data_IF_421201018214
#
_entry.id   IF_421201018214
#
_cell.length_a   1.000
_cell.length_b   1.000
_cell.length_c   1.000
_cell.angle_alpha   90.00
_cell.angle_beta   90.00
_cell.angle_gamma   90.00
#
_symmetry.space_group_name_H-M   'P 1'
#
loop_
_entity.id
_entity.type
_entity.pdbx_description
1 polymer ?
#
# COMPACT_ATOMS: atom_id res chain seq x y z
N UNK A 1 -24.53 -49.58 19.92
CA UNK A 1 -22.83 -49.20 18.92
C UNK A 1 -23.40 -48.49 17.35
N UNK A 2 -24.56 -47.48 18.02
CA UNK A 2 -25.05 -46.71 16.30
C UNK A 2 -25.00 -45.02 16.69
N UNK A 3 -25.14 -44.59 17.70
CA UNK A 3 -25.52 -43.35 17.73
C UNK A 3 -23.95 -42.40 18.01
N UNK A 4 -23.03 -42.91 18.51
CA UNK A 4 -21.92 -42.32 18.59
C UNK A 4 -21.36 -41.95 17.84
N UNK A 5 -21.40 -42.22 16.43
CA UNK A 5 -20.11 -42.03 15.60
C UNK A 5 -21.05 -40.29 14.66
N UNK A 6 -21.94 -40.10 15.10
CA UNK A 6 -22.34 -39.01 13.77
C UNK A 6 -21.79 -37.67 14.85
N UNK A 7 -21.53 -37.48 15.95
CA UNK A 7 -21.15 -36.50 16.79
C UNK A 7 -20.28 -35.98 16.51
N UNK A 8 -19.22 -37.18 16.00
CA UNK A 8 -17.74 -36.40 16.00
C UNK A 8 -17.47 -36.03 14.57
N UNK A 9 -18.18 -36.26 13.49
CA UNK A 9 -18.18 -35.85 12.28
C UNK A 9 -18.84 -34.26 11.97
N UNK A 10 -19.48 -33.45 13.09
CA UNK A 10 -20.13 -32.59 12.81
C UNK A 10 -18.92 -31.44 13.36
N UNK A 11 -18.04 -31.73 14.64
CA UNK A 11 -17.41 -30.91 15.28
C UNK A 11 -15.97 -30.67 14.17
N UNK A 12 -15.86 -31.36 13.08
CA UNK A 12 -14.74 -31.43 12.11
C UNK A 12 -15.12 -30.46 11.29
N UNK A 13 -16.16 -30.21 11.18
CA UNK A 13 -16.93 -29.13 9.74
C UNK A 13 -16.41 -27.37 10.32
N UNK A 14 -16.44 -27.47 11.64
CA UNK A 14 -16.07 -26.11 12.42
C UNK A 14 -14.53 -26.15 12.74
N UNK A 15 -13.55 -25.16 12.07
CA UNK A 15 -13.31 -24.04 11.73
C UNK A 15 -12.15 -24.35 10.61
N UNK A 16 -12.12 -24.14 9.75
CA UNK A 16 -11.29 -23.53 8.86
C UNK A 16 -11.83 -22.49 7.75
N UNK A 17 -12.53 -21.56 8.73
CA UNK A 17 -12.54 -20.64 7.41
C UNK A 17 -11.50 -19.86 8.14
N UNK A 18 -10.06 -20.07 7.41
CA UNK A 18 -9.14 -18.93 6.74
C UNK A 18 -9.33 -17.94 6.11
N UNK A 19 -9.63 -17.07 7.11
CA UNK A 19 -10.30 -15.43 6.72
C UNK A 19 -9.76 -14.96 5.43
N UNK A 20 -10.54 -14.58 4.51
CA UNK A 20 -10.09 -14.31 3.28
C UNK A 20 -9.46 -13.24 3.46
N UNK A 21 -8.05 -12.67 3.19
CA UNK A 21 -7.65 -11.38 3.30
C UNK A 21 -8.37 -10.61 1.89
N UNK A 22 -8.13 -9.63 2.58
CA UNK A 22 -8.70 -8.62 1.90
C UNK A 22 -8.19 -7.93 1.14
N UNK A 23 -8.30 -7.48 0.08
CA UNK A 23 -7.27 -7.20 -1.44
C UNK A 23 -7.99 -6.41 -1.58
N UNK A 24 -7.32 -4.59 -1.15
CA UNK A 24 -7.86 -2.95 -1.47
C UNK A 24 -7.71 -3.04 -3.23
N UNK A 25 -9.50 -2.59 -3.84
CA UNK A 25 -9.06 -2.41 -5.15
C UNK A 25 -9.01 -1.12 -5.11
N UNK A 26 -8.46 -0.14 -5.83
CA UNK A 26 -8.98 0.66 -6.53
C UNK A 26 -9.68 1.58 -7.70
N UNK A 27 -11.02 2.44 -7.68
CA UNK A 27 -11.65 2.33 -7.86
C UNK A 27 -11.70 3.93 -8.28
N UNK A 28 -13.01 4.48 -9.16
CA UNK A 28 -13.51 6.24 -8.79
C UNK A 28 -14.02 6.39 -7.86
N UNK A 29 -13.66 7.29 -6.96
CA UNK A 29 -13.94 7.27 -5.43
C UNK A 29 -13.95 6.64 -4.34
N UNK A 30 -13.08 5.29 -4.60
CA UNK A 30 -12.45 4.93 -3.54
C UNK A 30 -11.29 6.30 -3.04
N UNK A 31 -11.40 6.20 -1.08
CA UNK A 31 -10.85 6.70 -0.71
C UNK A 31 -10.08 5.91 0.31
N UNK A 32 -8.67 6.38 0.59
CA UNK A 32 -7.61 6.02 0.96
C UNK A 32 -7.32 6.96 2.32
N UNK A 33 -7.44 6.76 3.59
CA UNK A 33 -7.53 7.39 4.68
C UNK A 33 -5.40 6.65 5.10
N UNK A 34 -4.44 7.75 4.99
CA UNK A 34 -3.25 7.63 5.96
C UNK A 34 -3.45 7.84 6.98
N UNK A 35 -2.47 8.14 7.86
CA UNK A 35 -2.05 8.45 9.19
C UNK A 35 -0.47 8.78 8.92
N UNK A 36 -0.03 10.40 8.65
CA UNK A 36 1.67 10.17 8.19
C UNK A 36 2.40 11.22 9.23
N UNK A 37 3.62 10.87 9.73
CA UNK A 37 4.14 11.44 10.37
C UNK A 37 5.28 12.02 9.69
N UNK A 38 5.45 13.40 9.54
CA UNK A 38 6.58 14.30 8.93
C UNK A 38 7.40 14.76 10.07
N UNK A 39 8.07 14.88 9.75
CA UNK A 39 9.39 15.30 10.73
C UNK A 39 8.85 15.66 12.02
N UNK A 40 8.55 14.58 12.43
CA UNK A 40 7.83 14.25 14.04
C UNK A 40 6.26 15.13 14.61
N UNK A 41 5.82 15.62 13.50
CA UNK A 41 4.60 15.53 13.23
C UNK A 41 3.55 14.44 12.82
N UNK A 42 2.36 14.16 13.52
CA UNK A 42 1.50 13.32 12.66
C UNK A 42 0.22 14.34 12.77
N UNK A 43 0.19 13.77 11.31
CA UNK A 43 -1.08 14.47 10.23
C UNK A 43 -1.58 13.45 9.95
N UNK A 44 -2.92 13.24 9.37
CA UNK A 44 -4.44 12.61 8.93
C UNK A 44 -4.51 12.98 7.67
N UNK A 45 -3.80 11.98 6.35
CA UNK A 45 -4.27 12.51 4.85
C UNK A 45 -5.32 11.35 4.08
N UNK A 46 -6.14 12.19 3.42
CA UNK A 46 -6.93 11.86 2.97
C UNK A 46 -6.73 11.60 0.98
N UNK A 47 -6.91 10.40 0.32
CA UNK A 47 -6.64 10.54 -1.21
C UNK A 47 -7.60 9.88 -1.77
N UNK A 48 -8.54 10.75 -2.27
CA UNK A 48 -9.46 10.30 -3.34
C UNK A 48 -9.28 9.99 -4.54
N UNK A 49 -9.57 8.75 -5.18
CA UNK A 49 -9.06 8.44 -6.61
C UNK A 49 -10.07 8.38 -7.65
N UNK A 50 -9.43 9.58 -8.60
CA UNK A 50 -10.25 9.17 -9.78
C UNK A 50 -9.07 8.58 -11.16
N UNK A 51 -9.73 7.75 -11.82
CA UNK A 51 -9.30 7.16 -12.71
C UNK A 51 -9.46 7.13 -14.26
N UNK A 52 -8.99 7.42 -14.83
CA UNK A 52 -9.52 7.38 -16.40
C UNK A 52 -8.37 6.46 -17.37
N UNK A 53 -8.13 6.58 -18.09
CA UNK A 53 -7.58 5.79 -19.54
C UNK A 53 -6.11 6.35 -19.52
N UNK A 54 -5.56 6.97 -19.48
CA UNK A 54 -4.26 8.07 -19.55
C UNK A 54 -3.69 8.35 -17.93
N UNK A 55 -4.24 7.90 -16.71
CA UNK A 55 -3.87 8.94 -15.81
C UNK A 55 -4.60 8.12 -14.29
N UNK A 56 -3.74 8.42 -13.07
CA UNK A 56 -4.36 8.43 -11.81
C UNK A 56 -4.73 9.42 -11.38
N UNK A 57 -5.49 10.28 -10.86
CA UNK A 57 -5.42 11.41 -9.84
C UNK A 57 -5.78 10.57 -8.89
N UNK A 58 -4.99 11.37 -7.59
CA UNK A 58 -5.10 11.45 -6.43
C UNK A 58 -5.69 12.84 -5.56
N UNK A 59 -7.23 13.16 -5.45
CA UNK A 59 -7.27 14.55 -4.84
C UNK A 59 -6.72 14.47 -3.24
N UNK A 60 -5.57 14.75 -2.73
CA UNK A 60 -4.88 14.82 -1.36
C UNK A 60 -5.68 16.19 -0.76
N UNK A 61 -5.91 15.86 0.32
CA UNK A 61 -6.97 16.31 1.77
C UNK A 61 -6.15 16.03 2.73
N UNK A 62 -5.56 17.25 3.12
CA UNK A 62 -4.79 16.94 4.89
C UNK A 62 -4.78 18.53 5.28
N UNK A 63 -5.66 18.36 6.66
CA UNK A 63 -5.71 19.58 7.29
C UNK A 63 -5.75 21.49 6.49
N UNK A 64 -6.16 21.05 5.70
CA UNK A 64 -7.03 22.34 5.15
C UNK A 64 -5.99 22.28 3.66
N UNK A 65 -4.57 22.27 3.62
CA UNK A 65 -4.65 21.82 2.48
C UNK A 65 -4.98 20.66 1.37
N UNK A 66 -4.90 21.39 -0.07
CA UNK A 66 -5.67 20.93 -1.04
C UNK A 66 -4.98 20.08 -2.13
N UNK A 67 -4.53 19.28 -2.53
CA UNK A 67 -4.04 19.31 -3.83
C UNK A 67 -4.28 18.11 -5.43
N UNK A 68 -4.57 18.40 -6.54
CA UNK A 68 -4.32 17.02 -7.01
C UNK A 68 -3.34 16.56 -7.74
N UNK A 69 -3.12 15.54 -7.09
CA UNK A 69 -1.72 14.25 -7.53
C UNK A 69 -1.96 13.89 -8.55
N UNK A 70 -1.21 13.98 -10.07
CA UNK A 70 -1.65 13.37 -11.25
C UNK A 70 -0.28 12.66 -11.54
N UNK A 71 -0.71 11.48 -11.57
CA UNK A 71 0.23 10.09 -12.28
C UNK A 71 -0.20 9.73 -13.39
N UNK A 72 0.72 9.69 -14.45
CA UNK A 72 0.60 8.77 -15.90
C UNK A 72 1.34 7.73 -15.55
N UNK A 73 -0.05 6.75 -16.34
CA UNK A 73 -0.20 5.36 -16.76
C UNK A 73 1.61 5.43 -16.64
N UNK A 74 2.56 5.69 -17.59
CA UNK A 74 3.66 5.32 -17.39
C UNK A 74 4.16 5.27 -15.75
N UNK A 75 3.83 5.57 -14.93
CA UNK A 75 4.49 6.03 -13.76
C UNK A 75 4.01 4.57 -13.15
N UNK A 76 3.09 4.56 -13.46
CA UNK A 76 1.69 3.53 -12.27
C UNK A 76 2.64 2.06 -12.83
N UNK A 77 2.90 1.99 -14.53
CA UNK A 77 3.34 0.55 -15.03
C UNK A 77 5.11 0.37 -14.68
N UNK A 78 5.69 1.65 -14.67
CA UNK A 78 7.40 1.83 -14.66
C UNK A 78 7.91 2.21 -14.03
N UNK A 79 6.98 3.26 -13.44
CA UNK A 79 7.45 4.18 -11.89
C UNK A 79 8.80 3.47 -11.72
N UNK A 80 9.73 4.14 -11.22
CA UNK A 80 10.75 4.03 -9.86
C UNK A 80 10.91 4.78 -8.97
N UNK A 81 10.57 5.43 -8.56
CA UNK A 81 10.57 7.16 -7.87
C UNK A 81 9.03 7.34 -6.95
N UNK A 82 9.23 7.78 -5.70
CA UNK A 82 8.44 8.11 -4.97
C UNK A 82 8.09 9.61 -4.85
N UNK A 83 7.09 10.01 -5.39
CA UNK A 83 6.97 11.14 -4.79
C UNK A 83 6.49 11.50 -2.99
N UNK A 84 7.31 12.13 -3.20
CA UNK A 84 6.65 13.03 -1.55
C UNK A 84 6.56 13.87 -0.82
N UNK A 85 5.67 14.58 -1.82
CA UNK A 85 5.22 15.78 -1.73
C UNK A 85 3.64 15.98 -1.43
N UNK A 86 3.30 16.63 -0.19
CA UNK A 86 2.20 16.65 0.55
C UNK A 86 0.97 17.95 -0.08
N UNK A 87 1.21 18.02 -1.46
CA UNK A 87 0.56 19.20 -1.27
C UNK A 87 0.59 20.46 -1.37
N UNK A 88 1.64 20.68 -0.53
CA UNK A 88 2.12 22.07 -0.08
C UNK A 88 2.15 23.17 -0.83
N UNK A 89 2.73 22.62 -2.08
CA UNK A 89 3.44 23.87 -3.34
C UNK A 89 2.35 24.66 -4.49
N UNK A 90 1.47 23.57 -4.46
CA UNK A 90 0.66 24.06 -5.92
C UNK A 90 -0.69 22.94 -5.22
N UNK A 91 -1.64 23.75 -5.72
CA UNK A 91 -3.07 23.03 -6.18
C UNK A 91 -3.50 22.20 -7.31
N UNK A 92 -2.21 21.73 -8.27
CA UNK A 92 -2.17 20.85 -8.93
C UNK A 92 -0.84 20.26 -9.26
N UNK A 93 -0.48 18.92 -8.82
CA UNK A 93 1.02 18.26 -9.05
C UNK A 93 1.09 17.19 -9.83
N UNK A 94 1.93 17.66 -11.15
CA UNK A 94 2.12 16.69 -11.90
C UNK A 94 3.50 15.99 -11.69
N UNK A 95 2.99 14.69 -11.31
CA UNK A 95 4.49 13.68 -11.38
C UNK A 95 5.19 13.75 -12.22
N UNK A 96 6.71 13.44 -11.93
CA UNK A 96 7.84 12.84 -13.17
C UNK A 96 7.11 11.79 -14.11
N UNK A 97 7.23 11.09 -15.20
CA UNK A 97 6.73 9.93 -15.47
C UNK A 97 7.51 8.59 -15.19
N UNK A 98 7.94 9.10 -13.92
CA UNK A 98 9.12 7.75 -13.26
C UNK A 98 8.43 7.55 -11.85
N UNK A 99 8.00 8.76 -11.32
CA UNK A 99 7.56 8.84 -10.20
C UNK A 99 5.94 8.19 -10.01
N UNK A 100 5.99 7.61 -8.75
CA UNK A 100 4.50 7.52 -7.81
C UNK A 100 4.22 7.65 -6.81
N UNK A 101 2.78 7.96 -6.02
CA UNK A 101 2.77 8.27 -4.80
C UNK A 101 1.63 7.23 -4.21
N UNK A 102 2.66 7.13 -3.05
CA UNK A 102 1.54 6.03 -1.88
C UNK A 102 1.80 4.71 -2.29
N UNK A 103 2.35 4.13 -3.76
CA UNK A 103 2.33 3.06 -4.38
C UNK A 103 3.40 2.66 -4.97
N UNK A 104 4.07 1.43 -4.99
CA UNK A 104 4.85 0.97 -6.17
C UNK A 104 4.45 0.68 -7.89
N UNK A 105 5.51 1.03 -8.48
CA UNK A 105 4.54 0.44 -10.19
C UNK A 105 4.77 -0.94 -9.88
N UNK A 106 3.53 -1.13 -11.21
CA UNK A 106 3.23 -2.71 -11.61
C UNK A 106 4.63 -3.51 -11.58
N UNK A 107 5.89 -2.91 -12.25
CA UNK A 107 6.82 -3.21 -12.93
C UNK A 107 7.78 -4.04 -11.68
N UNK A 108 7.59 -2.77 -10.40
CA UNK A 108 8.76 -3.13 -9.36
C UNK A 108 8.23 -4.46 -8.39
N UNK A 109 6.34 -4.15 -8.64
CA UNK A 109 6.20 -5.03 -7.89
C UNK A 109 6.20 -7.30 -8.67
N UNK A 110 6.15 -7.03 -9.89
CA UNK A 110 6.22 -7.67 -10.66
C UNK A 110 8.25 -8.43 -10.38
N UNK A 111 8.94 -7.67 -10.15
CA UNK A 111 10.28 -7.54 -10.05
C UNK A 111 10.41 -7.81 -8.31
N UNK A 112 9.54 -7.59 -7.63
CA UNK A 112 9.63 -7.71 -6.08
C UNK A 112 9.25 -9.67 -6.13
N UNK A 113 7.62 -10.01 -6.81
CA UNK A 113 7.38 -11.17 -6.95
C UNK A 113 8.34 -12.05 -7.72
N UNK A 114 9.29 -11.31 -8.43
CA UNK A 114 10.03 -12.89 -9.39
C UNK A 114 11.47 -12.98 -8.74
N UNK A 115 12.00 -11.73 -8.18
CA UNK A 115 13.11 -11.41 -8.09
C UNK A 115 13.08 -11.66 -6.15
N UNK A 116 12.41 -11.44 -5.52
CA UNK A 116 12.49 -10.87 -3.96
C UNK A 116 13.14 -9.77 -3.98
N UNK A 117 12.84 -9.11 -5.00
CA UNK A 117 13.80 -7.69 -4.64
C UNK A 117 13.39 -6.64 -5.75
N UNK A 118 13.29 -5.04 -5.59
CA UNK A 118 13.14 -4.35 -6.47
C UNK A 118 14.04 -2.96 -6.08
N UNK A 119 14.06 -2.33 -7.05
CA UNK A 119 14.53 -0.84 -7.32
C UNK A 119 13.39 0.20 -7.47
N UNK A 120 13.35 1.16 -6.01
CA UNK A 120 12.77 2.41 -5.81
C UNK A 120 13.38 3.67 -5.65
N UNK A 121 13.58 4.74 -5.84
CA UNK A 121 14.37 6.07 -4.94
C UNK A 121 16.05 5.30 -5.13
N UNK A 122 16.28 5.31 -6.39
CA UNK A 122 17.63 4.77 -6.40
C UNK A 122 18.11 3.81 -5.36
N UNK A 123 17.30 2.90 -4.59
CA UNK A 123 17.41 1.96 -3.36
C UNK A 123 16.87 0.89 -3.89
N UNK A 124 17.63 -0.12 -3.50
CA UNK A 124 17.21 -1.45 -3.62
C UNK A 124 16.41 -2.08 -2.02
N UNK A 125 15.13 -2.51 -2.17
CA UNK A 125 14.79 -3.49 -1.57
C UNK A 125 14.06 -4.66 -1.73
N UNK A 126 14.52 -5.48 -0.57
CA UNK A 126 14.74 -7.04 -0.41
C UNK A 126 13.46 -7.06 0.43
N UNK A 127 13.06 -8.21 -0.15
CA UNK A 127 11.67 -9.24 0.31
C UNK A 127 12.15 -9.86 2.15
N UNK A 128 12.04 -9.36 2.93
CA UNK A 128 11.90 -9.75 4.34
C UNK A 128 11.04 -11.11 4.80
N UNK A 129 11.98 -12.14 4.49
CA UNK A 129 11.95 -13.36 4.12
C UNK A 129 11.40 -14.07 6.29
N UNK A 130 11.99 -13.21 6.72
CA UNK A 130 11.81 -13.62 8.12
C UNK A 130 10.84 -12.82 9.11
N UNK A 131 10.04 -11.72 8.27
CA UNK A 131 9.17 -11.27 8.76
C UNK A 131 7.86 -12.13 9.23
N UNK A 132 7.47 -11.48 10.66
CA UNK A 132 6.31 -11.95 11.06
C UNK A 132 5.42 -12.19 10.20
N UNK A 133 4.37 -13.38 10.48
CA UNK A 133 3.78 -13.62 9.28
C UNK A 133 2.52 -13.09 10.04
N UNK A 134 2.51 -12.40 11.01
CA UNK A 134 1.54 -11.42 11.22
C UNK A 134 0.54 -10.39 10.26
N UNK A 135 -0.80 -10.46 9.86
CA UNK A 135 -1.21 -10.06 9.22
C UNK A 135 -1.47 -8.63 9.14
N UNK A 136 -1.47 -7.61 8.21
CA UNK A 136 -0.94 -6.20 8.39
C UNK A 136 -3.00 -6.15 8.64
N UNK A 137 -3.34 -4.92 9.57
CA UNK A 137 -4.91 -5.15 8.93
C UNK A 137 -5.21 -3.90 8.99
N UNK A 138 -6.16 -3.47 8.18
CA UNK A 138 -6.98 -1.86 8.13
C UNK A 138 -8.14 -1.70 8.43
N UNK A 139 -8.70 -1.01 9.13
CA UNK A 139 -9.95 -0.92 9.43
C UNK A 139 -10.58 -2.42 10.07
N UNK A 140 -9.21 -3.24 11.12
CA UNK A 140 -10.56 -4.59 11.48
C UNK A 140 -10.40 -5.58 10.30
N UNK A 141 -9.88 -5.07 9.02
CA UNK A 141 -10.08 -6.07 8.03
C UNK A 141 -8.29 -6.74 7.60
N UNK A 142 -8.07 -8.10 7.53
CA UNK A 142 -6.33 -8.39 7.29
C UNK A 142 -6.52 -8.22 5.90
N UNK A 143 -4.77 -7.70 5.69
CA UNK A 143 -4.42 -7.74 4.16
C UNK A 143 -3.32 -8.29 4.36
N UNK A 144 -3.29 -8.97 3.18
CA UNK A 144 -2.41 -9.82 2.41
C UNK A 144 -0.99 -8.88 1.92
N UNK A 145 0.13 -8.39 2.51
CA UNK A 145 1.20 -7.45 2.04
C UNK A 145 2.55 -8.16 2.32
N UNK A 146 3.53 -7.77 1.47
CA UNK A 146 4.58 -8.09 1.24
C UNK A 146 5.22 -7.00 1.93
N UNK A 147 6.63 -7.71 3.28
CA UNK A 147 7.54 -6.57 4.07
C UNK A 147 8.72 -6.50 3.41
N UNK A 148 8.90 -5.37 3.09
CA UNK A 148 10.66 -5.60 2.63
C UNK A 148 11.52 -4.41 3.03
N UNK A 149 12.88 -4.58 2.87
CA UNK A 149 13.66 -3.50 3.46
C UNK A 149 14.41 -3.15 2.86
N UNK A 150 14.75 -2.13 2.87
CA UNK A 150 15.87 -1.09 2.28
C UNK A 150 17.32 -1.62 2.58
N UNK A 151 18.01 -1.89 1.47
CA UNK A 151 19.66 -2.55 1.78
C UNK A 151 20.47 -1.36 2.29
N UNK A 152 20.22 -0.22 2.18
CA UNK A 152 21.50 0.81 2.22
C UNK A 152 20.66 1.52 3.78
N UNK A 153 19.70 1.66 4.32
CA UNK A 153 19.85 2.39 5.67
C UNK A 153 18.07 1.34 5.94
N UNK A 154 17.58 2.08 7.05
CA UNK A 154 16.73 0.76 7.97
C UNK A 154 14.90 1.26 7.50
N UNK A 155 14.71 1.54 6.28
CA UNK A 155 13.69 1.98 5.75
C UNK A 155 12.34 0.68 5.47
N UNK A 156 11.48 0.70 5.90
CA UNK A 156 10.48 -0.88 5.46
C UNK A 156 9.28 -0.04 5.05
N UNK A 157 8.83 -1.00 4.40
CA UNK A 157 7.23 -0.71 3.53
C UNK A 157 6.58 -2.25 3.61
N UNK A 158 5.58 -1.93 3.61
CA UNK A 158 4.26 -3.13 3.63
C UNK A 158 3.92 -2.65 2.23
N UNK A 159 3.85 -3.81 1.32
CA UNK A 159 3.02 -3.83 0.52
C UNK A 159 1.81 -4.77 0.07
N UNK A 160 0.76 -4.04 -0.55
CA UNK A 160 -0.35 -4.67 -0.57
C UNK A 160 -0.20 -5.80 -1.74
N UNK A 161 -0.84 -7.00 -1.76
CA UNK A 161 -0.45 -7.91 -2.97
C UNK A 161 -2.11 -7.75 -3.81
N UNK A 162 -1.87 -6.52 -4.52
CA UNK A 162 -2.23 -6.10 -5.75
C UNK A 162 -1.43 -5.67 -6.81
N UNK A 163 -1.87 -6.51 -7.99
CA UNK A 163 -0.97 -6.35 -8.73
C UNK A 163 -1.06 -4.76 -10.30
N UNK A 164 -2.33 -4.46 -10.21
CA UNK A 164 -2.88 -3.55 -10.28
C UNK A 164 -2.72 -2.08 -9.54
N UNK A 165 -2.67 -1.93 -8.48
CA UNK A 165 -2.41 -1.21 -7.53
C UNK A 165 -1.35 -1.44 -6.20
N UNK A 166 -0.11 -1.65 -6.26
CA UNK A 166 0.33 -2.08 -5.71
C UNK A 166 0.80 -1.05 -4.60
N UNK A 167 -0.21 -0.74 -3.61
CA UNK A 167 -0.20 0.33 -2.51
C UNK A 167 0.24 -0.31 -1.40
N UNK A 168 1.22 0.88 -0.90
CA UNK A 168 2.13 1.07 0.20
C UNK A 168 1.48 1.33 1.28
N UNK A 169 0.81 0.08 2.17
CA UNK A 169 0.28 0.37 3.78
C UNK A 169 0.84 0.98 4.47
N UNK A 170 2.24 0.40 4.65
CA UNK A 170 2.85 1.40 5.71
C UNK A 170 4.74 1.56 5.41
N UNK A 171 5.00 2.61 4.96
CA UNK A 171 6.15 2.93 5.52
C UNK A 171 7.02 3.67 6.70
N UNK A 172 8.13 2.84 7.55
CA UNK A 172 8.85 3.37 8.86
C UNK A 172 10.18 3.70 8.29
N UNK A 173 10.66 4.23 9.49
CA UNK A 173 12.68 5.17 9.25
C UNK A 173 12.68 4.95 8.16
N UNK A 174 11.52 5.92 7.49
CA UNK A 174 12.77 6.58 6.46
C UNK A 174 12.84 7.90 6.73
N UNK A 175 14.82 7.87 6.00
CA UNK A 175 15.50 8.84 6.38
C UNK A 175 15.10 10.16 6.26
N UNK A 176 14.19 10.60 5.29
CA UNK A 176 13.58 11.83 4.83
C UNK A 176 12.25 12.07 6.24
N UNK A 177 12.38 11.57 7.41
CA UNK A 177 11.62 12.05 8.26
C UNK A 177 10.22 11.82 7.87
N UNK A 178 9.77 10.73 6.92
CA UNK A 178 8.17 10.95 5.97
C UNK A 178 7.72 9.63 6.53
N UNK A 179 7.04 9.35 7.22
CA UNK A 179 6.36 7.76 7.52
C UNK A 179 5.03 7.72 7.80
N UNK A 180 4.15 7.15 7.17
CA UNK A 180 2.93 6.69 7.11
C UNK A 180 2.37 5.32 6.77
N UNK A 181 0.93 5.43 7.39
CA UNK A 181 0.34 3.83 7.56
C UNK A 181 -0.94 3.74 7.18
N UNK A 182 -1.48 3.20 6.11
CA UNK A 182 -2.63 3.15 5.57
C UNK A 182 -3.75 3.04 6.99
N UNK A 183 -4.87 3.51 7.20
CA UNK A 183 -5.56 3.20 8.57
C UNK A 183 -7.10 2.97 7.94
N UNK A 184 -7.49 3.11 6.79
CA UNK A 184 -8.50 3.39 6.22
C UNK A 184 -9.08 3.04 4.64
N UNK A 185 -9.74 2.32 4.46
CA UNK A 185 -10.01 2.28 3.15
C UNK A 185 -12.27 2.55 2.87
N UNK A 186 -12.38 3.09 1.90
CA UNK A 186 -13.52 3.91 1.71
C UNK A 186 -13.85 3.49 0.18
N UNK A 187 -15.29 2.87 0.09
CA UNK A 187 -15.23 2.91 -1.66
C UNK A 187 -16.78 3.44 -1.78
#
# INVERSE_FOLDING_TARGET
MKNSILTIVLCFLFQMVAGQSFVPTIKNNTALHYVCKLHGQTRTLTLTAKITADKLVLDLDTKGVKSNIIIAQEGLKNGNALSFNQGETSDVIVLKPTETFFMISQSAYQDLLKNNKFVCNNTTYVLDKNADKKPFTIDGKTIDALHVLAQIDETEMWIVKNPDFPLICKMTKNPLGINFTLVKIVD
#
